data_IF_623672686449
#
_entry.id   IF_623672686449
#
_cell.length_a   1.000
_cell.length_b   1.000
_cell.length_c   1.000
_cell.angle_alpha   90.00
_cell.angle_beta   90.00
_cell.angle_gamma   90.00
#
_symmetry.space_group_name_H-M   'P 1'
#
loop_
_entity.id
_entity.type
_entity.pdbx_description
1 polymer ?
#
# COMPACT_ATOMS: atom_id res chain seq x y z
N UNK A 1 -5.89 1.07 7.18
CA UNK A 1 -6.61 -0.20 6.55
C UNK A 1 -7.15 0.54 5.90
N UNK A 2 -8.28 1.06 6.15
CA UNK A 2 -9.21 1.51 5.01
C UNK A 2 -8.96 2.45 4.06
N UNK A 3 -7.94 3.58 4.13
CA UNK A 3 -7.43 4.37 3.11
C UNK A 3 -6.77 3.50 2.36
N UNK A 4 -5.88 2.58 2.68
CA UNK A 4 -4.96 1.78 1.34
C UNK A 4 -5.70 1.09 0.56
N UNK A 5 -6.79 0.63 1.26
CA UNK A 5 -7.67 -0.55 0.57
C UNK A 5 -8.45 0.20 -1.37
N UNK A 6 -8.80 1.36 -0.52
CA UNK A 6 -9.53 2.56 -0.87
C UNK A 6 -8.62 3.01 -2.21
N UNK A 7 -7.52 3.21 -2.54
CA UNK A 7 -7.06 3.38 -3.75
C UNK A 7 -6.03 2.16 -4.56
N UNK A 8 -6.41 1.18 -4.05
CA UNK A 8 -5.42 -0.15 -4.20
C UNK A 8 -6.59 -0.97 -5.22
N UNK A 9 -7.94 -1.38 -4.33
CA UNK A 9 -9.04 -1.83 -5.04
C UNK A 9 -9.24 -1.72 -6.27
N UNK A 10 -9.41 -0.48 -6.62
CA UNK A 10 -9.73 0.35 -8.26
C UNK A 10 -8.92 -0.12 -9.18
N UNK A 11 -7.61 -0.68 -9.24
CA UNK A 11 -6.41 -0.54 -9.97
C UNK A 11 -6.67 -2.66 -10.47
N UNK A 12 -7.63 -3.31 -9.23
CA UNK A 12 -7.82 -4.87 -9.83
C UNK A 12 -9.42 -4.96 -10.32
N UNK A 13 -10.18 -3.78 -10.01
CA UNK A 13 -11.21 -3.85 -10.39
C UNK A 13 -11.40 -3.55 -12.31
N UNK A 14 -10.02 -2.14 -12.77
CA UNK A 14 -10.16 -2.20 -14.31
C UNK A 14 -9.75 -2.50 -14.99
N UNK A 15 -10.37 -3.31 -16.04
CA UNK A 15 -10.16 -4.04 -17.39
C UNK A 15 -9.06 -3.28 -17.79
N UNK A 16 -8.29 -2.23 -18.16
CA UNK A 16 -8.05 -1.28 -18.54
C UNK A 16 -5.95 -1.29 -17.92
N UNK A 17 -6.48 -1.61 -16.96
CA UNK A 17 -4.88 -1.53 -16.08
C UNK A 17 -4.31 -2.53 -15.77
N UNK A 18 -2.99 -2.53 -16.36
CA UNK A 18 -2.10 -4.06 -16.14
C UNK A 18 -1.50 -3.91 -15.23
N UNK A 19 -1.31 -2.55 -14.24
CA UNK A 19 -0.59 -3.10 -13.19
C UNK A 19 -0.36 -1.28 -12.71
N UNK A 20 0.15 -1.32 -10.93
CA UNK A 20 0.32 -0.09 -10.33
C UNK A 20 1.48 -0.21 -9.81
N UNK A 21 2.09 1.13 -9.34
CA UNK A 21 3.29 0.98 -7.79
C UNK A 21 2.95 2.01 -7.41
N UNK A 22 2.35 1.78 -6.11
CA UNK A 22 2.60 2.47 -4.72
C UNK A 22 3.38 2.81 -4.18
N UNK A 23 3.44 4.22 -4.40
CA UNK A 23 4.64 5.07 -3.49
C UNK A 23 3.99 5.65 -2.40
N UNK A 24 3.97 5.41 -1.12
CA UNK A 24 6.18 5.23 -0.48
C UNK A 24 5.84 3.79 0.11
N UNK A 25 7.04 3.31 -0.16
CA UNK A 25 7.21 1.26 1.16
C UNK A 25 7.43 2.21 2.05
N UNK A 26 8.35 3.08 2.15
CA UNK A 26 8.94 3.26 3.80
C UNK A 26 8.57 4.74 4.25
N UNK A 27 8.89 5.43 5.39
CA UNK A 27 8.70 6.71 5.54
C UNK A 27 10.08 7.27 4.99
N UNK A 28 9.97 9.03 4.47
CA UNK A 28 11.21 9.79 4.60
C UNK A 28 11.27 10.80 5.24
N UNK A 29 11.84 11.36 5.91
CA UNK A 29 11.94 12.79 6.79
C UNK A 29 10.63 12.97 7.16
N UNK A 30 10.27 14.08 6.57
CA UNK A 30 9.09 14.66 7.07
C UNK A 30 7.36 14.09 6.33
N UNK A 31 8.06 13.34 4.99
CA UNK A 31 6.87 12.42 4.25
C UNK A 31 6.54 11.17 4.75
N UNK A 32 5.32 10.78 5.37
CA UNK A 32 4.92 9.53 6.85
C UNK A 32 3.80 8.81 5.86
N UNK A 33 3.98 8.65 4.50
CA UNK A 33 3.36 8.39 3.52
C UNK A 33 3.67 6.56 3.51
N UNK A 34 4.50 6.60 4.07
CA UNK A 34 5.15 4.56 4.06
C UNK A 34 4.32 3.79 4.41
N UNK A 35 3.91 2.77 3.68
CA UNK A 35 3.51 1.72 4.18
C UNK A 35 4.75 0.84 5.68
N UNK A 36 5.40 1.28 5.64
CA UNK A 36 7.03 0.87 6.76
C UNK A 36 7.14 1.79 7.24
N UNK A 37 8.01 2.38 8.52
CA UNK A 37 8.69 3.30 9.00
C UNK A 37 9.86 3.26 8.25
N UNK A 38 10.58 4.58 8.84
CA UNK A 38 12.10 5.11 8.28
C UNK A 38 12.72 3.78 8.56
N UNK A 39 13.00 2.90 10.09
CA UNK A 39 13.61 1.80 9.59
C UNK A 39 12.97 0.65 9.14
N UNK A 40 11.91 0.76 8.45
CA UNK A 40 11.05 -0.92 7.79
C UNK A 40 10.60 -1.63 8.61
N UNK A 41 9.60 -0.88 9.84
CA UNK A 41 8.94 -1.56 10.47
C UNK A 41 7.46 -1.52 9.54
N UNK A 42 6.62 -2.68 9.90
CA UNK A 42 5.18 -2.09 9.57
C UNK A 42 5.04 -1.41 9.98
N UNK A 43 3.79 -0.70 9.54
CA UNK A 43 2.60 0.61 10.40
C UNK A 43 1.32 -0.45 10.87
N UNK A 44 1.24 -0.99 9.68
CA UNK A 44 -0.09 -2.24 10.40
C UNK A 44 0.64 -3.78 9.69
N UNK A 45 -0.26 -4.74 10.23
CA UNK A 45 0.10 -6.37 10.25
C UNK A 45 0.16 -6.20 8.76
N UNK A 46 1.59 -6.78 8.61
CA UNK A 46 2.02 -7.18 7.27
C UNK A 46 1.12 -8.15 6.76
N UNK A 47 0.48 -9.25 7.40
CA UNK A 47 -0.82 -10.01 6.57
C UNK A 47 -1.54 -9.64 5.84
N UNK A 48 -2.24 -8.13 6.79
CA UNK A 48 -3.27 -7.16 6.20
C UNK A 48 -2.73 -6.22 4.95
N UNK A 49 -1.62 -6.00 5.00
CA UNK A 49 -0.68 -5.25 3.84
C UNK A 49 -0.96 -5.87 2.42
N UNK A 50 -0.17 -6.72 2.63
CA UNK A 50 -0.38 -8.42 1.60
C UNK A 50 -1.18 -8.37 1.21
N UNK A 51 -2.32 -8.76 1.69
CA UNK A 51 -3.58 -9.04 1.24
C UNK A 51 -4.30 -7.46 0.53
N UNK A 52 -4.11 -6.55 0.55
CA UNK A 52 -4.62 -5.29 -0.15
C UNK A 52 -3.63 -5.22 -1.34
N UNK A 53 -2.13 -5.32 -1.11
CA UNK A 53 -1.21 -4.70 -2.38
C UNK A 53 -1.82 -6.07 -3.49
N UNK A 54 -1.75 -7.78 -2.95
CA UNK A 54 -2.32 -8.73 -3.73
C UNK A 54 -3.78 -8.66 -4.65
N UNK A 55 -4.47 -7.97 -3.45
CA UNK A 55 -6.36 -7.95 -3.90
C UNK A 55 -6.40 -9.51 -3.61
N UNK A 56 -5.97 -9.91 -2.41
CA UNK A 56 -6.52 -11.45 -2.31
C UNK A 56 -7.15 -11.10 -0.74
#
# INVERSE_FOLDING_TARGET
MVKLKAVVDPMFSSPVIQGYCYTQLTDVEQEINGLLTYDRKPKAPIDSIRKIMMGI
#
